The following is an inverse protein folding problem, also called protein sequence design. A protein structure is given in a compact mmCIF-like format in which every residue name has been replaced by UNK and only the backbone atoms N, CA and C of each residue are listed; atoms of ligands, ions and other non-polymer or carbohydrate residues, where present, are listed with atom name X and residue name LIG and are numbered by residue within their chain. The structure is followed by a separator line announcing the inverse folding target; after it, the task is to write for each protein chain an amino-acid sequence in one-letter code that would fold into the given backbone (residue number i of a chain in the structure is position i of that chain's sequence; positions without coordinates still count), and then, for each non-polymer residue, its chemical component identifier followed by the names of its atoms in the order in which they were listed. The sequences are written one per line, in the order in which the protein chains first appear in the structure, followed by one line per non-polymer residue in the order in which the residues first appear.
data_IF_234244498134
#
_entry.id   IF_234244498134
#
_cell.length_a   1.000
_cell.length_b   1.000
_cell.length_c   1.000
_cell.angle_alpha   90.00
_cell.angle_beta   90.00
_cell.angle_gamma   90.00
#
_symmetry.space_group_name_H-M   'P 1'
#
loop_
_entity.id
_entity.type
_entity.pdbx_description
1 polymer ?
#
# COMPACT_ATOMS: atom_id res chain seq x y z
N UNK A 1 0.01 -18.59 8.80
CA UNK A 1 -1.35 -18.25 9.01
C UNK A 1 -1.08 -16.55 9.31
N UNK A 2 -1.60 -15.71 9.17
CA UNK A 2 -2.10 -14.36 9.31
C UNK A 2 -1.81 -13.53 10.58
N UNK A 3 -0.27 -12.74 10.75
CA UNK A 3 -0.43 -12.28 11.98
C UNK A 3 -1.10 -11.23 12.51
N UNK A 4 -1.92 -11.04 13.61
CA UNK A 4 -2.64 -10.11 14.03
C UNK A 4 -1.90 -9.42 15.15
N UNK A 5 -2.35 -7.82 14.88
CA UNK A 5 -1.87 -6.26 15.35
C UNK A 5 -0.45 -5.65 14.27
N UNK A 6 0.00 -4.78 15.22
CA UNK A 6 1.20 -4.16 14.05
C UNK A 6 2.18 -4.89 13.80
N UNK A 7 2.82 -4.85 12.66
CA UNK A 7 3.95 -5.11 12.23
C UNK A 7 5.15 -5.03 12.86
N UNK A 8 5.31 -5.80 13.76
CA UNK A 8 6.96 -5.87 14.02
C UNK A 8 8.17 -6.08 13.22
N UNK A 9 9.18 -5.37 13.43
CA UNK A 9 10.33 -5.95 11.91
C UNK A 9 10.68 -7.45 11.69
N UNK A 10 10.79 -8.14 12.89
CA UNK A 10 11.43 -9.16 12.71
C UNK A 10 10.19 -10.55 11.78
N UNK A 11 8.91 -10.24 12.17
CA UNK A 11 8.30 -10.96 11.17
C UNK A 11 7.89 -10.90 10.31
N UNK A 12 8.30 -9.03 9.51
CA UNK A 12 8.21 -9.20 8.23
C UNK A 12 9.27 -9.48 7.49
N UNK A 13 10.31 -9.61 7.96
CA UNK A 13 11.23 -10.22 7.25
C UNK A 13 11.38 -11.86 7.02
N UNK A 14 10.39 -12.61 7.64
CA UNK A 14 10.48 -14.35 7.17
C UNK A 14 9.57 -14.55 6.17
N UNK A 15 8.22 -13.28 5.55
CA UNK A 15 7.67 -13.49 4.74
C UNK A 15 7.98 -12.61 3.34
N UNK A 16 8.95 -11.50 3.20
CA UNK A 16 9.49 -11.40 2.45
C UNK A 16 10.05 -11.60 1.09
N UNK A 17 9.11 -11.70 0.11
CA UNK A 17 9.67 -12.88 -1.60
C UNK A 17 10.89 -10.82 -1.76
N UNK A 18 12.12 -11.36 -1.74
CA UNK A 18 13.21 -10.56 -2.35
C UNK A 18 12.86 -10.03 -3.51
N UNK A 19 13.40 -9.09 -3.61
CA UNK A 19 13.20 -7.97 -4.93
C UNK A 19 11.83 -7.72 -6.29
N UNK A 20 10.74 -8.62 -5.32
CA UNK A 20 9.79 -8.40 -6.03
C UNK A 20 8.91 -6.92 -7.16
N UNK A 21 9.41 -5.96 -6.17
CA UNK A 21 8.73 -5.04 -6.57
C UNK A 21 9.54 -4.81 -7.76
N UNK A 22 10.93 -4.72 -7.86
CA UNK A 22 11.89 -4.78 -9.31
C UNK A 22 11.04 -5.76 -9.99
N UNK A 23 11.23 -7.01 -9.84
CA UNK A 23 10.73 -7.75 -11.02
C UNK A 23 9.28 -7.30 -11.16
N UNK A 24 8.47 -6.95 -10.53
CA UNK A 24 7.20 -6.79 -11.23
C UNK A 24 6.99 -5.62 -12.16
N UNK A 25 7.92 -4.67 -11.68
CA UNK A 25 8.28 -3.29 -12.46
C UNK A 25 9.28 -3.38 -13.62
N UNK A 26 10.01 -4.21 -14.03
CA UNK A 26 10.32 -4.68 -15.09
C UNK A 26 10.15 -5.17 -15.99
N UNK A 27 9.26 -5.92 -15.57
CA UNK A 27 7.81 -6.80 -16.19
C UNK A 27 6.83 -5.82 -16.93
N UNK A 28 6.47 -4.84 -15.74
CA UNK A 28 5.25 -4.18 -16.11
C UNK A 28 5.65 -2.71 -17.18
N UNK A 29 6.93 -2.40 -17.37
CA UNK A 29 7.79 -1.60 -18.05
C UNK A 29 7.73 -2.45 -19.85
N UNK A 30 8.48 -3.69 -19.82
CA UNK A 30 8.34 -4.37 -21.16
C UNK A 30 6.60 -4.39 -21.59
N UNK A 31 5.70 -4.10 -20.45
CA UNK A 31 4.45 -4.32 -21.28
C UNK A 31 4.34 -2.81 -21.60
N UNK A 32 4.27 -1.89 -21.08
CA UNK A 32 4.13 -0.54 -21.52
C UNK A 32 5.00 -0.20 -22.38
N UNK A 33 6.39 -0.34 -22.93
CA UNK A 33 6.82 -0.35 -24.32
C UNK A 33 6.44 -0.51 -25.32
N UNK A 34 5.60 -2.43 -25.09
CA UNK A 34 4.86 -2.64 -26.32
C UNK A 34 3.23 -1.84 -26.42
N UNK A 35 2.91 -1.21 -25.58
CA UNK A 35 1.98 -0.90 -25.42
C UNK A 35 2.35 0.61 -25.91
N UNK A 36 2.91 1.19 -26.11
CA UNK A 36 3.58 2.86 -26.72
C UNK A 36 3.13 3.17 -25.80
N UNK A 37 2.93 2.87 -24.09
CA UNK A 37 2.71 4.26 -23.22
C UNK A 37 3.59 4.92 -22.50
N UNK A 38 3.51 6.45 -22.32
CA UNK A 38 4.57 6.59 -21.86
C UNK A 38 4.53 6.95 -20.23
N UNK A 39 3.88 5.80 -19.47
CA UNK A 39 4.55 5.44 -17.94
C UNK A 39 3.25 4.08 -17.66
N UNK A 40 4.26 3.91 -16.38
CA UNK A 40 4.04 2.78 -15.43
C UNK A 40 3.78 3.52 -14.12
N UNK A 41 2.62 3.53 -13.84
CA UNK A 41 2.04 3.86 -12.08
C UNK A 41 2.42 3.02 -11.24
N UNK A 42 3.81 3.32 -10.26
CA UNK A 42 3.81 2.62 -9.00
C UNK A 42 3.05 3.69 -7.48
N UNK A 43 2.55 2.07 -7.04
CA UNK A 43 1.73 2.92 -6.04
C UNK A 43 2.05 3.07 -4.73
N UNK A 44 3.66 2.08 -4.40
CA UNK A 44 4.24 1.82 -3.22
C UNK A 44 3.89 3.54 -2.74
N UNK A 45 4.10 2.99 -1.46
CA UNK A 45 4.41 4.77 -0.04
C UNK A 45 5.24 4.18 0.65
N UNK A 46 5.56 5.54 1.00
CA UNK A 46 6.96 5.63 2.77
C UNK A 46 6.21 4.73 3.50
N UNK A 47 5.07 4.51 3.64
CA UNK A 47 4.50 3.39 4.68
C UNK A 47 4.79 4.40 5.89
N UNK A 48 3.88 3.87 6.94
CA UNK A 48 3.57 4.16 8.62
C UNK A 48 4.43 3.64 9.39
N UNK A 49 5.43 2.63 9.11
CA UNK A 49 5.97 1.72 9.80
C UNK A 49 7.15 0.99 8.96
N UNK A 50 8.32 0.10 9.28
CA UNK A 50 9.73 -0.50 8.80
C UNK A 50 9.28 -0.68 7.06
N UNK A 51 10.24 0.33 6.16
CA UNK A 51 9.93 0.67 4.86
C UNK A 51 10.80 -0.65 4.17
N UNK A 52 10.03 -1.18 3.53
CA UNK A 52 10.93 -2.16 2.33
C UNK A 52 11.90 -1.27 1.53
N UNK A 53 13.32 -1.94 1.68
CA UNK A 53 13.97 -1.28 0.48
C UNK A 53 13.80 -1.14 -0.71
N UNK A 54 12.84 -1.86 -1.50
CA UNK A 54 12.18 -1.76 -2.88
C UNK A 54 11.13 -0.69 -3.14
N UNK A 55 10.55 -0.24 -1.59
CA UNK A 55 9.47 0.78 -1.65
C UNK A 55 10.01 2.15 -1.26
N UNK A 56 11.29 2.30 -1.19
CA UNK A 56 12.08 3.76 -0.72
C UNK A 56 12.19 4.43 -1.54
N UNK A 57 12.11 5.34 -1.37
CA UNK A 57 12.73 7.14 -2.87
C UNK A 57 13.62 6.68 -3.47
N UNK A 58 14.62 6.05 -2.76
CA UNK A 58 15.80 5.70 -3.44
C UNK A 58 16.24 4.45 -4.26
N UNK A 59 15.20 3.71 -4.08
CA UNK A 59 15.09 2.97 -4.68
C UNK A 59 14.21 3.22 -6.23
N UNK A 60 13.01 3.98 -5.95
CA UNK A 60 12.60 4.40 -6.78
C UNK A 60 12.93 5.40 -7.90
N UNK A 61 13.44 6.34 -7.28
CA UNK A 61 14.72 7.23 -8.28
C UNK A 61 15.33 6.73 -9.15
N UNK A 62 16.21 5.74 -9.04
CA UNK A 62 16.59 5.00 -9.34
C UNK A 62 16.21 3.88 -10.71
N UNK A 63 15.33 3.60 -9.77
CA UNK A 63 13.97 2.71 -11.18
C UNK A 63 13.47 3.20 -12.19
N UNK A 64 13.16 4.70 -11.97
CA UNK A 64 12.65 5.73 -13.24
C UNK A 64 13.73 5.83 -13.81
N UNK A 65 15.39 5.98 -13.62
CA UNK A 65 16.24 6.42 -14.40
C UNK A 65 16.49 5.30 -15.31
N UNK A 66 16.59 4.08 -14.61
CA UNK A 66 16.81 3.27 -15.10
C UNK A 66 15.50 2.37 -16.42
N UNK A 67 14.38 2.76 -16.28
CA UNK A 67 12.85 2.83 -17.30
C UNK A 67 12.87 3.77 -18.38
N UNK A 68 13.53 4.66 -18.18
CA UNK A 68 14.33 5.69 -19.06
C UNK A 68 14.81 5.21 -20.12
N UNK A 69 15.72 4.71 -19.93
CA UNK A 69 17.24 3.58 -20.74
C UNK A 69 16.51 2.58 -21.22
N UNK A 70 14.81 1.92 -20.77
CA UNK A 70 14.63 0.51 -21.49
C UNK A 70 14.04 0.57 -22.68
N UNK A 71 14.39 1.50 -23.33
CA UNK A 71 13.61 1.50 -24.77
C UNK A 71 14.41 2.82 -25.81
N UNK A 72 14.06 2.97 -26.85
CA UNK A 72 13.91 4.20 -27.28
C UNK A 72 13.35 5.57 -26.93
N UNK A 73 11.55 5.16 -26.97
CA UNK A 73 11.25 6.30 -26.51
C UNK A 73 11.34 5.93 -24.60
N UNK A 74 11.63 6.98 -24.04
CA UNK A 74 10.90 6.84 -22.59
C UNK A 74 10.11 6.73 -21.86
N UNK A 75 10.43 5.76 -20.87
CA UNK A 75 9.41 5.44 -19.64
C UNK A 75 9.26 5.69 -18.27
N UNK A 76 8.71 6.86 -18.06
CA UNK A 76 8.73 6.83 -16.86
C UNK A 76 7.83 6.55 -15.90
N UNK A 77 8.57 6.66 -14.57
CA UNK A 77 7.59 5.90 -13.36
C UNK A 77 7.29 7.11 -12.63
N UNK A 78 5.77 6.95 -12.90
CA UNK A 78 4.77 7.75 -11.87
C UNK A 78 4.55 7.08 -10.97
N UNK A 79 5.02 7.53 -9.75
CA UNK A 79 5.29 7.26 -8.27
C UNK A 79 4.76 8.60 -6.76
N UNK A 80 3.25 8.55 -7.52
CA UNK A 80 2.73 9.65 -6.22
C UNK A 80 2.87 9.42 -4.94
N UNK A 81 2.82 8.53 -4.37
CA UNK A 81 2.23 7.85 -3.27
C UNK A 81 3.94 7.74 -1.92
N UNK A 82 5.42 7.60 -3.21
CA UNK A 82 6.46 6.99 -2.33
C UNK A 82 6.57 8.13 -1.19
N UNK A 83 6.07 9.60 -0.85
CA UNK A 83 6.49 10.09 0.31
C UNK A 83 4.92 10.14 0.59
N UNK A 84 4.41 9.63 0.71
CA UNK A 84 2.47 10.29 1.39
C UNK A 84 2.52 9.33 2.64
N UNK A 85 1.66 9.61 3.43
CA UNK A 85 1.23 8.37 4.80
C UNK A 85 -0.04 8.16 4.02
N UNK A 86 -0.26 6.66 4.80
CA UNK A 86 -2.02 6.68 4.39
C UNK A 86 -2.74 6.98 4.26
N UNK A 87 -2.59 8.33 5.69
CA UNK A 87 -3.93 8.89 5.40
C UNK A 87 -4.14 10.10 4.49
N UNK A 88 -2.57 10.49 4.12
CA UNK A 88 -2.75 11.72 2.82
C UNK A 88 -2.92 10.72 1.25
N UNK A 89 -3.25 9.16 1.59
CA UNK A 89 -3.77 8.60 0.57
C UNK A 89 -4.89 8.33 0.66
N UNK A 90 -5.74 8.48 1.89
CA UNK A 90 -7.02 8.34 1.51
C UNK A 90 -7.63 9.78 1.82
N UNK A 91 -7.16 10.87 2.32
CA UNK A 91 -7.75 11.97 2.35
C UNK A 91 -8.07 12.63 0.76
N UNK A 92 -6.54 12.15 -0.10
CA UNK A 92 -6.42 12.22 -1.95
C UNK A 92 -7.83 11.50 -2.69
N UNK A 93 -8.10 9.67 -1.89
CA UNK A 93 -9.13 9.65 -2.21
C UNK A 93 -10.36 9.59 -1.98
N UNK A 94 -10.71 10.46 -0.80
CA UNK A 94 -11.64 11.24 -0.94
C UNK A 94 -12.15 12.35 -1.43
N UNK A 95 -11.22 13.17 -2.03
CA UNK A 95 -11.02 14.12 -2.55
C UNK A 95 -11.34 13.97 -4.33
N UNK A 96 -11.02 12.96 -4.90
CA UNK A 96 -11.31 12.52 -5.80
C UNK A 96 -12.92 11.30 -5.93
N UNK A 97 -13.37 11.30 -4.94
CA UNK A 97 -14.64 10.03 -5.18
C UNK A 97 -14.13 8.58 -5.58
N UNK A 98 -13.19 8.50 -4.68
CA UNK A 98 -13.03 6.68 -5.25
C UNK A 98 -13.46 5.98 -3.90
N UNK A 99 -13.84 5.21 -4.66
CA UNK A 99 -15.24 4.13 -4.24
C UNK A 99 -14.48 2.67 -3.34
N UNK A 100 -14.32 3.78 -1.74
CA UNK A 100 -13.78 2.51 -1.06
C UNK A 100 -13.82 1.67 -0.87
N UNK A 101 -15.62 1.32 -0.96
CA UNK A 101 -16.18 0.07 -0.63
C UNK A 101 -15.48 -0.77 -1.72
N UNK A 102 -15.53 -0.46 -2.68
CA UNK A 102 -14.81 -1.58 -3.66
C UNK A 102 -13.10 -1.95 -3.52
N UNK A 103 -12.34 -1.44 -2.53
CA UNK A 103 -11.39 -1.29 -2.44
C UNK A 103 -11.23 -2.59 -1.56
N UNK A 104 -9.96 -3.51 -1.43
CA UNK A 104 -9.68 -4.93 -0.47
C UNK A 104 -8.33 -4.43 0.28
N UNK A 105 -8.27 -4.79 1.40
CA UNK A 105 -7.34 -4.97 2.06
C UNK A 105 -6.88 -5.51 3.33
N UNK A 106 -7.68 -6.61 3.42
CA UNK A 106 -7.57 -7.73 4.81
C UNK A 106 -6.96 -8.67 3.74
N UNK A 107 -5.70 -9.20 4.59
CA UNK A 107 -4.98 -10.32 4.54
C UNK A 107 -5.52 -11.76 4.34
N UNK A 108 -6.83 -12.04 5.16
CA UNK A 108 -7.35 -13.12 5.04
C UNK A 108 -8.44 -13.33 4.61
N UNK A 109 -8.75 -13.20 3.55
CA UNK A 109 -9.32 -13.30 2.58
C UNK A 109 -11.06 -13.53 2.29
N UNK A 110 -11.70 -13.63 3.44
CA UNK A 110 -12.59 -13.94 3.90
C UNK A 110 -13.98 -13.22 3.14
N UNK A 111 -14.81 -13.63 3.44
CA UNK A 111 -15.80 -12.44 3.02
C UNK A 111 -16.28 -11.07 3.03
N UNK A 112 -15.97 -10.78 4.44
CA UNK A 112 -15.58 -9.52 4.93
C UNK A 112 -13.99 -9.33 5.55
N UNK A 113 -13.68 -8.25 5.56
CA UNK A 113 -12.43 -7.77 6.20
C UNK A 113 -12.67 -7.81 7.49
N UNK A 114 -11.34 -9.03 7.86
CA UNK A 114 -11.51 -9.17 9.47
C UNK A 114 -11.47 -8.61 10.54
N UNK A 115 -10.64 -7.30 9.91
CA UNK A 115 -10.55 -6.15 11.54
C UNK A 115 -9.54 -6.28 12.15
N UNK A 116 -8.79 -7.32 12.07
CA UNK A 116 -7.50 -7.66 12.91
C UNK A 116 -6.39 -8.27 12.38
N UNK A 117 -5.94 -8.08 11.28
CA UNK A 117 -4.83 -8.43 10.33
C UNK A 117 -4.34 -7.26 10.57
N UNK A 118 -2.65 -6.71 10.20
CA UNK A 118 -2.34 -5.50 10.41
C UNK A 118 -3.04 -4.81 9.28
N UNK A 119 -3.06 -4.66 8.57
CA UNK A 119 -3.72 -3.96 7.08
C UNK A 119 -5.23 -3.85 7.58
N UNK A 120 -5.86 -4.39 8.02
CA UNK A 120 -7.28 -3.79 8.17
C UNK A 120 -7.02 -2.93 9.52
N UNK A 121 -6.27 -3.15 10.21
CA UNK A 121 -5.93 -1.99 11.51
C UNK A 121 -5.27 -0.61 10.85
N UNK A 122 -3.77 -0.97 10.02
CA UNK A 122 -3.40 0.39 8.84
C UNK A 122 -4.72 1.20 8.43
N UNK A 123 -5.59 0.60 7.85
CA UNK A 123 -6.56 0.98 6.75
C UNK A 123 -7.49 1.65 7.87
N UNK A 124 -8.07 0.89 8.79
CA UNK A 124 -8.97 2.30 9.96
C UNK A 124 -8.09 3.04 10.76
N UNK A 125 -6.58 2.56 10.79
CA UNK A 125 -5.90 4.27 11.39
C UNK A 125 -5.31 5.05 10.20
N UNK A 126 -5.92 4.84 8.81
CA UNK A 126 -5.35 6.08 8.38
C UNK A 126 -6.89 6.25 7.89
N UNK A 127 -7.81 5.74 7.74
CA UNK A 127 -9.12 6.69 7.84
C UNK A 127 -9.70 7.66 8.76
N UNK A 128 -9.28 7.10 10.14
CA UNK A 128 -9.55 7.64 11.18
C UNK A 128 -8.62 9.43 10.97
N UNK A 129 -7.09 9.31 11.08
CA UNK A 129 -6.49 10.01 11.38
C UNK A 129 -6.36 10.84 9.76
N UNK A 130 -7.16 10.32 8.56
CA UNK A 130 -7.96 11.53 7.57
C UNK A 130 -9.11 12.38 7.69
N UNK A 131 -9.40 11.58 9.02
CA UNK A 131 -11.01 12.22 9.33
C UNK A 131 -12.30 12.06 8.33
N UNK A 132 -11.94 10.87 7.44
CA UNK A 132 -12.57 10.41 6.44
C UNK A 132 -13.48 8.77 6.86
N UNK A 133 -14.85 9.04 6.60
CA UNK A 133 -15.71 7.73 7.28
C UNK A 133 -15.23 6.61 6.46
N UNK A 134 -14.61 5.34 7.07
CA UNK A 134 -14.15 3.71 6.75
C UNK A 134 -15.50 3.43 6.22
N UNK A 135 -15.62 2.72 4.41
CA UNK A 135 -17.31 2.78 4.34
C UNK A 135 -16.61 1.30 4.60
N UNK A 136 -15.77 0.46 4.95
CA UNK A 136 -15.49 -0.72 4.97
C UNK A 136 -16.68 -1.97 5.97
N UNK A 137 -17.09 -2.68 5.98
CA UNK A 137 -17.70 -3.74 6.40
C UNK A 137 -16.83 -4.88 7.31
N UNK A 138 -16.66 -4.94 8.22
CA UNK A 138 -15.36 -5.32 9.17
C UNK A 138 -16.50 -6.76 9.69
N UNK A 139 -15.77 -7.76 9.99
CA UNK A 139 -16.09 -9.19 10.84
C UNK A 139 -16.50 -8.56 11.99
N UNK A 140 -18.04 -9.15 12.65
CA UNK A 140 -18.30 -9.25 13.46
C UNK A 140 -17.90 -9.01 15.16
N UNK A 141 -16.46 -9.70 14.77
CA UNK A 141 -15.35 -10.34 15.47
C UNK A 141 -14.55 -8.99 15.77
N UNK A 142 -14.12 -8.08 14.67
CA UNK A 142 -13.54 -7.06 15.11
C UNK A 142 -13.70 -5.74 16.35
N UNK A 143 -12.56 -5.71 16.60
CA UNK A 143 -12.27 -4.68 17.93
C UNK A 143 -13.07 -3.23 17.71
N UNK A 144 -13.97 -2.58 18.30
CA UNK A 144 -14.40 -1.35 18.18
C UNK A 144 -13.48 -0.22 17.46
N UNK A 145 -13.18 0.66 17.21
CA UNK A 145 -13.03 1.88 16.62
C UNK A 145 -12.59 2.51 17.95
N UNK A 146 -13.19 2.65 19.01
CA UNK A 146 -12.73 3.41 20.32
C UNK A 146 -12.06 2.70 20.76
N UNK A 147 -11.71 0.78 20.86
CA UNK A 147 -11.02 -0.02 21.66
C UNK A 147 -9.56 0.41 20.88
N UNK A 148 -9.70 0.16 19.66
CA UNK A 148 -8.24 0.22 18.95
C UNK A 148 -7.45 1.48 19.15
N UNK A 149 -8.43 3.13 19.35
CA UNK A 149 -7.75 4.39 19.60
C UNK A 149 -7.48 4.40 20.99
N UNK A 150 -8.12 3.65 22.09
CA UNK A 150 -7.66 3.76 23.28
C UNK A 150 -6.62 2.92 23.60
N UNK A 151 -6.34 1.56 22.34
CA UNK A 151 -5.20 1.18 22.71
C UNK A 151 -3.75 1.63 21.92
N UNK A 152 -3.73 2.55 21.31
CA UNK A 152 -2.94 3.03 20.13
C UNK A 152 -2.89 2.18 19.07
N UNK A 153 -4.07 1.26 18.59
CA UNK A 153 -4.08 0.90 17.50
C UNK A 153 -3.39 -0.95 17.65
N UNK A 154 -2.96 -0.90 18.81
CA UNK A 154 -2.55 -2.28 19.14
C UNK A 154 -3.56 -3.21 19.39
N UNK A 155 -3.78 -4.78 19.21
CA UNK A 155 -4.35 -5.86 18.97
C UNK A 155 -3.72 -6.43 20.61
#
# INVERSE_FOLDING_TARGET
RVPHGHYEEENMKSTVVPNRNMILLSVATGWAVSLKADCVSYAAHAGDHAIYPDCREEFADALDKTMRLADWQEIYLNRPFVSWTKADIVRRGAELNVPFEKTWSCYEGGDQHCGRCGTCIERREAFHLAGVADPTEYSEAAPTLEAMIANDWRL
#
